data_IF_267613043657
#
_entry.id   IF_267613043657
#
_cell.length_a   1.000
_cell.length_b   1.000
_cell.length_c   1.000
_cell.angle_alpha   90.00
_cell.angle_beta   90.00
_cell.angle_gamma   90.00
#
_symmetry.space_group_name_H-M   'P 1'
#
loop_
_entity.id
_entity.type
_entity.pdbx_description
1 polymer ?
#
# COMPACT_ATOMS: atom_id res chain seq x y z
N UNK A 1 10.82 50.93 16.66
CA UNK A 1 10.29 51.77 17.92
C UNK A 1 9.55 50.47 18.76
N UNK A 2 9.76 50.04 20.22
CA UNK A 2 8.65 49.41 21.13
C UNK A 2 7.51 49.74 21.31
N UNK A 3 6.87 49.05 22.00
CA UNK A 3 5.12 49.19 22.38
C UNK A 3 4.29 49.00 21.63
N UNK A 4 3.19 47.87 22.21
CA UNK A 4 2.74 47.75 23.29
C UNK A 4 2.14 46.51 24.03
N UNK A 5 2.33 46.12 24.81
CA UNK A 5 1.18 45.43 25.81
C UNK A 5 -0.01 45.67 26.11
N UNK A 6 -0.96 45.26 26.19
CA UNK A 6 -2.32 45.25 27.11
C UNK A 6 -2.82 43.82 27.02
N UNK A 7 -3.70 43.73 28.24
CA UNK A 7 -4.32 42.46 28.71
C UNK A 7 -5.88 42.67 28.81
N UNK A 8 -6.70 42.34 28.38
CA UNK A 8 -8.05 42.74 28.97
C UNK A 8 -8.60 41.52 29.27
N UNK A 9 -8.88 41.19 30.39
CA UNK A 9 -10.36 40.28 30.71
C UNK A 9 -11.81 40.95 30.43
N UNK A 10 -12.77 40.03 29.66
CA UNK A 10 -13.75 40.34 30.32
C UNK A 10 -14.75 40.07 29.39
N UNK A 11 -16.00 39.40 29.18
CA UNK A 11 -17.49 39.66 28.44
C UNK A 11 -18.05 38.62 28.49
N UNK A 12 -18.77 37.44 28.78
CA UNK A 12 -19.74 36.40 29.46
C UNK A 12 -20.82 37.51 29.43
N UNK A 13 -21.39 37.13 27.97
CA UNK A 13 -23.27 37.74 28.05
C UNK A 13 -23.48 36.15 27.25
N UNK A 14 -24.77 36.30 28.19
CA UNK A 14 -25.97 34.81 27.41
C UNK A 14 -27.14 35.86 27.03
N UNK A 15 -27.73 35.35 25.91
CA UNK A 15 -28.88 35.45 25.78
C UNK A 15 -29.42 35.03 24.50
N UNK A 16 -30.43 33.89 23.92
CA UNK A 16 -31.24 33.63 24.00
C UNK A 16 -31.96 34.19 23.11
N UNK A 17 -33.05 33.31 22.06
CA UNK A 17 -33.67 33.65 21.03
C UNK A 17 -34.76 34.60 20.81
N UNK A 18 -35.64 35.03 20.16
CA UNK A 18 -36.89 34.61 19.43
C UNK A 18 -37.61 35.48 18.09
N UNK A 19 -38.00 34.89 16.92
CA UNK A 19 -38.95 35.76 16.28
C UNK A 19 -38.59 36.12 14.97
N UNK A 20 -38.98 35.54 13.37
CA UNK A 20 -39.09 36.22 12.68
C UNK A 20 -38.89 35.56 11.18
N UNK A 21 -40.40 34.91 10.78
CA UNK A 21 -41.07 34.05 9.49
C UNK A 21 -41.80 35.71 8.72
N UNK A 22 -41.97 35.13 7.28
CA UNK A 22 -42.42 36.04 6.47
C UNK A 22 -41.49 37.37 5.93
N UNK A 23 -41.17 37.85 4.71
CA UNK A 23 -41.62 36.75 3.41
C UNK A 23 -42.31 37.58 2.44
N UNK A 24 -40.97 37.20 0.99
CA UNK A 24 -40.85 38.06 -0.05
C UNK A 24 -40.77 39.22 0.07
N UNK A 25 -39.49 40.01 -0.79
CA UNK A 25 -39.01 39.60 -2.02
C UNK A 25 -37.44 40.40 -2.21
N UNK A 26 -36.55 40.72 -3.06
CA UNK A 26 -35.99 40.12 -4.10
C UNK A 26 -34.39 39.88 -4.17
N UNK A 27 -34.02 39.18 -4.97
CA UNK A 27 -32.27 39.09 -5.21
C UNK A 27 -31.25 39.20 -4.36
N UNK A 28 -30.58 38.26 -3.97
CA UNK A 28 -29.45 37.90 -4.63
C UNK A 28 -28.87 36.14 -4.24
N UNK A 29 -28.07 35.80 -4.80
CA UNK A 29 -27.95 34.32 -4.75
C UNK A 29 -27.24 33.81 -3.85
N UNK A 30 -27.73 33.09 -3.16
CA UNK A 30 -27.14 31.94 -2.33
C UNK A 30 -28.17 31.22 -1.40
N UNK A 31 -28.43 29.67 -1.93
CA UNK A 31 -29.65 28.75 -1.69
C UNK A 31 -29.29 27.50 -2.50
N UNK A 32 -28.50 26.01 -1.81
CA UNK A 32 -28.72 25.07 -1.65
C UNK A 32 -29.86 24.12 -2.09
N UNK A 33 -30.18 23.70 -3.58
CA UNK A 33 -30.47 22.77 -3.92
C UNK A 33 -30.14 21.97 -3.59
N UNK A 34 -30.99 21.06 -2.33
CA UNK A 34 -30.32 19.64 -2.09
C UNK A 34 -30.20 18.42 -2.99
N UNK A 35 -29.09 17.99 -3.87
CA UNK A 35 -28.78 17.41 -4.66
C UNK A 35 -27.05 16.75 -3.68
N UNK A 36 -27.41 15.63 -2.80
CA UNK A 36 -26.37 15.07 -2.29
C UNK A 36 -25.41 14.67 -3.45
N UNK A 37 -24.33 15.14 -4.02
CA UNK A 37 -23.18 14.40 -4.21
C UNK A 37 -23.23 13.62 -3.32
N UNK A 38 -23.95 12.54 -3.13
CA UNK A 38 -22.82 11.26 -2.84
C UNK A 38 -22.23 11.11 -3.64
N UNK A 39 -20.96 11.80 -3.35
CA UNK A 39 -19.36 11.71 -3.42
C UNK A 39 -19.42 10.04 -2.42
N UNK A 40 -19.70 9.22 -3.63
CA UNK A 40 -19.02 7.79 -3.67
C UNK A 40 -17.58 7.62 -2.71
N UNK A 41 -16.91 7.07 -1.79
CA UNK A 41 -16.12 7.24 -1.32
C UNK A 41 -14.92 6.80 -2.06
N UNK A 42 -15.06 6.57 -3.59
CA UNK A 42 -13.93 6.15 -4.17
C UNK A 42 -12.58 6.77 -4.50
N UNK A 43 -12.42 7.01 -3.19
CA UNK A 43 -10.75 7.79 -2.89
C UNK A 43 -10.01 7.52 -1.69
N UNK A 44 -9.99 6.10 -1.30
CA UNK A 44 -9.42 5.63 -0.54
C UNK A 44 -7.74 5.06 -0.97
N UNK A 45 -8.29 4.38 -2.30
CA UNK A 45 -7.00 3.97 -2.86
C UNK A 45 -6.37 4.59 -4.01
N UNK A 46 -7.08 5.62 -4.30
CA UNK A 46 -6.08 6.57 -5.32
C UNK A 46 -5.25 7.87 -4.20
N UNK A 47 -5.42 8.16 -3.24
CA UNK A 47 -4.41 9.01 -2.01
C UNK A 47 -3.51 8.34 -1.57
N UNK A 48 -3.57 6.71 -1.54
CA UNK A 48 -2.76 5.81 -0.79
C UNK A 48 -1.65 5.65 -2.31
N UNK A 49 -1.97 5.31 -3.64
CA UNK A 49 -1.03 5.22 -4.50
C UNK A 49 -0.20 6.68 -4.46
N UNK A 50 -1.09 7.38 -4.45
CA UNK A 50 0.00 9.26 -4.77
C UNK A 50 1.04 9.20 -3.72
N UNK A 51 0.79 9.26 -2.82
CA UNK A 51 1.08 9.03 -1.43
C UNK A 51 2.88 7.75 -1.92
N UNK A 52 2.29 6.97 -2.28
CA UNK A 52 3.25 6.17 -3.10
C UNK A 52 4.68 6.15 -3.62
N UNK A 53 3.85 6.97 -4.28
CA UNK A 53 4.48 7.50 -5.67
C UNK A 53 5.60 8.91 -5.41
N UNK A 54 4.94 9.67 -4.47
CA UNK A 54 5.86 10.59 -3.87
C UNK A 54 6.96 10.31 -3.18
N UNK A 55 6.79 9.08 -2.03
CA UNK A 55 7.72 8.76 -1.63
C UNK A 55 8.67 7.89 -2.49
N UNK A 56 8.41 7.26 -3.43
CA UNK A 56 9.29 6.38 -4.17
C UNK A 56 10.36 7.69 -5.30
N UNK A 57 9.48 9.10 -5.31
CA UNK A 57 10.48 10.15 -6.08
C UNK A 57 11.49 10.82 -4.84
N UNK A 58 11.01 10.50 -3.50
CA UNK A 58 12.14 11.23 -2.43
C UNK A 58 13.10 10.40 -2.45
N UNK A 59 12.80 9.17 -2.40
CA UNK A 59 14.04 7.95 -2.64
C UNK A 59 14.73 8.23 -3.93
N UNK A 60 14.65 8.28 -4.99
CA UNK A 60 15.45 8.60 -5.98
C UNK A 60 16.22 9.24 -5.67
N UNK A 61 15.42 10.90 -4.98
CA UNK A 61 16.38 12.42 -5.17
C UNK A 61 16.78 11.91 -3.50
N UNK A 62 17.09 11.15 -2.65
CA UNK A 62 17.99 10.69 -1.43
C UNK A 62 19.31 9.70 -2.14
N UNK A 63 18.76 8.87 -2.77
CA UNK A 63 19.47 8.40 -3.85
C UNK A 63 20.62 9.21 -4.34
N UNK A 64 20.41 10.19 -5.09
CA UNK A 64 21.42 11.17 -5.99
C UNK A 64 22.20 12.11 -4.56
N UNK A 65 21.38 12.50 -3.58
CA UNK A 65 21.73 13.14 -2.64
C UNK A 65 23.27 12.28 -1.64
N UNK A 66 23.03 11.12 -1.80
CA UNK A 66 23.82 9.91 -1.17
C UNK A 66 24.93 9.29 -2.00
N UNK A 67 25.58 9.67 -2.97
CA UNK A 67 26.64 9.30 -3.69
C UNK A 67 26.13 8.37 -4.71
N UNK A 68 24.75 8.72 -5.53
CA UNK A 68 24.83 7.69 -6.60
C UNK A 68 23.68 9.13 -7.50
N UNK A 69 24.59 10.12 -8.13
CA UNK A 69 24.09 11.54 -8.71
C UNK A 69 23.14 10.83 -10.10
N UNK A 70 23.88 9.83 -10.63
CA UNK A 70 22.61 9.55 -11.71
C UNK A 70 21.76 8.20 -11.82
N UNK A 71 21.01 8.52 -10.28
CA UNK A 71 20.17 7.52 -10.14
C UNK A 71 18.52 8.01 -10.77
N UNK A 72 18.34 7.24 -11.62
CA UNK A 72 16.78 7.54 -12.38
C UNK A 72 15.53 7.89 -10.82
N UNK A 73 14.77 9.12 -11.54
CA UNK A 73 13.15 8.56 -11.03
C UNK A 73 12.46 7.73 -11.72
N UNK A 74 11.50 6.98 -10.68
CA UNK A 74 10.59 5.68 -11.19
C UNK A 74 9.96 6.37 -12.43
N UNK A 75 9.32 5.61 -13.46
CA UNK A 75 8.50 5.41 -13.85
C UNK A 75 7.36 4.60 -14.06
N UNK A 76 5.98 5.11 -14.20
CA UNK A 76 4.76 5.07 -13.61
C UNK A 76 3.70 4.54 -14.42
N UNK A 77 3.78 3.58 -14.98
CA UNK A 77 2.90 2.47 -15.84
C UNK A 77 1.33 2.64 -15.18
N UNK A 78 0.58 2.49 -16.67
CA UNK A 78 -0.95 2.95 -16.22
C UNK A 78 -1.44 1.26 -15.76
N UNK A 79 -2.01 0.79 -14.57
CA UNK A 79 -2.17 -0.22 -13.63
C UNK A 79 -1.24 -0.08 -12.56
N UNK A 80 -0.44 0.39 -12.45
CA UNK A 80 0.43 0.51 -11.01
C UNK A 80 1.61 0.27 -11.31
N UNK A 81 2.38 -0.34 -12.63
CA UNK A 81 3.26 -0.77 -12.45
C UNK A 81 4.37 0.36 -12.52
N UNK A 82 6.19 0.05 -11.41
CA UNK A 82 6.93 1.24 -11.77
C UNK A 82 8.46 0.13 -12.11
N UNK A 83 8.99 1.11 -13.22
CA UNK A 83 9.99 0.61 -13.73
C UNK A 83 10.77 2.03 -13.40
N UNK A 84 12.38 0.85 -13.74
CA UNK A 84 13.32 1.84 -13.21
C UNK A 84 14.71 1.09 -13.73
N UNK A 85 15.15 1.52 -14.52
CA UNK A 85 16.26 1.10 -15.07
C UNK A 85 17.57 2.14 -14.57
N UNK A 86 18.86 1.33 -13.65
CA UNK A 86 20.06 1.89 -13.64
C UNK A 86 20.92 1.85 -14.71
N UNK A 87 21.88 3.19 -14.43
CA UNK A 87 22.64 3.42 -15.75
C UNK A 87 24.05 1.95 -15.56
N UNK A 88 24.14 1.74 -16.88
CA UNK A 88 25.82 0.64 -16.90
C UNK A 88 26.54 1.22 -16.09
N UNK A 89 27.56 0.71 -15.49
CA UNK A 89 28.30 1.30 -14.53
C UNK A 89 27.94 1.71 -13.15
N UNK A 90 27.11 2.09 -12.81
CA UNK A 90 26.72 2.45 -11.16
C UNK A 90 27.26 1.18 -10.37
N UNK A 91 27.66 2.01 -9.67
CA UNK A 91 28.49 1.42 -8.37
C UNK A 91 27.51 0.66 -7.43
N UNK A 92 27.44 -0.76 -7.38
CA UNK A 92 26.38 -1.45 -6.45
C UNK A 92 26.81 -1.25 -5.03
N UNK A 93 27.98 -0.57 -4.48
CA UNK A 93 28.41 -0.37 -3.12
C UNK A 93 27.82 1.15 -2.81
N UNK A 94 27.83 1.73 -4.16
CA UNK A 94 27.29 2.75 -3.63
C UNK A 94 26.18 3.13 -3.56
N UNK A 95 25.42 2.15 -4.22
CA UNK A 95 23.87 2.08 -4.08
C UNK A 95 23.59 1.41 -2.96
N UNK A 96 24.06 1.18 -2.11
CA UNK A 96 23.39 -0.77 -1.57
C UNK A 96 23.91 0.61 0.00
N UNK A 97 24.99 1.59 -0.23
CA UNK A 97 25.40 2.59 1.24
C UNK A 97 24.16 4.03 1.09
N UNK A 98 24.00 4.33 -0.13
CA UNK A 98 22.93 5.60 -0.32
C UNK A 98 21.04 4.41 0.26
N UNK A 99 21.06 3.53 -0.42
CA UNK A 99 19.67 2.97 0.07
C UNK A 99 19.40 2.70 1.47
N UNK A 100 20.69 2.50 2.50
CA UNK A 100 20.81 2.26 3.74
C UNK A 100 19.88 3.18 4.30
N UNK A 101 20.47 4.54 4.10
CA UNK A 101 20.12 6.15 4.24
C UNK A 101 19.03 6.26 3.97
N UNK A 102 18.55 5.67 2.69
CA UNK A 102 17.34 6.46 2.04
C UNK A 102 15.75 5.61 2.42
N UNK A 103 16.16 3.99 2.79
CA UNK A 103 15.23 3.40 3.50
C UNK A 103 13.82 3.88 3.76
N UNK A 104 14.06 4.90 4.38
CA UNK A 104 12.62 5.36 4.94
C UNK A 104 11.61 5.75 4.32
N UNK A 105 11.72 6.23 2.85
CA UNK A 105 10.81 6.60 1.77
C UNK A 105 10.40 5.29 0.92
N UNK A 106 11.20 4.39 1.26
CA UNK A 106 10.80 2.85 0.53
C UNK A 106 9.60 2.14 1.71
N UNK A 107 8.15 1.71 1.15
CA UNK A 107 7.44 1.02 1.18
C UNK A 107 8.31 -0.27 2.45
N UNK A 108 7.88 -0.51 3.73
CA UNK A 108 8.57 -1.11 5.01
C UNK A 108 9.89 -1.24 4.50
N UNK A 109 10.20 0.29 4.64
CA UNK A 109 11.76 0.21 4.92
C UNK A 109 12.91 -0.26 3.96
N UNK A 110 12.26 -0.71 2.57
CA UNK A 110 13.13 -1.70 1.63
C UNK A 110 12.63 -3.12 2.08
N UNK A 111 12.03 -3.56 3.13
CA UNK A 111 12.12 -4.95 3.35
C UNK A 111 10.71 -5.56 2.43
N UNK A 112 10.71 -6.74 2.37
CA UNK A 112 9.94 -7.33 1.22
C UNK A 112 8.48 -7.45 2.36
N UNK A 113 7.40 -6.91 2.09
CA UNK A 113 6.13 -7.50 2.65
C UNK A 113 6.31 -9.13 2.98
N UNK A 114 6.33 -9.24 4.25
CA UNK A 114 6.18 -10.75 5.25
C UNK A 114 4.44 -11.31 4.35
N UNK A 115 4.73 -12.27 4.05
CA UNK A 115 2.92 -12.56 4.18
C UNK A 115 2.29 -12.64 5.76
N UNK A 116 0.96 -11.90 5.31
CA UNK A 116 -0.07 -11.78 6.76
C UNK A 116 -0.14 -13.45 7.17
N UNK A 117 0.20 -13.54 8.58
CA UNK A 117 0.02 -14.45 9.57
C UNK A 117 -0.93 -16.04 9.01
N UNK A 118 -2.27 -15.55 8.50
CA UNK A 118 -3.26 -16.20 7.93
C UNK A 118 -2.86 -16.50 6.41
N UNK A 119 -2.44 -15.53 5.77
CA UNK A 119 -2.18 -16.35 4.10
C UNK A 119 -0.77 -17.26 4.68
N UNK A 120 0.11 -17.03 5.32
CA UNK A 120 1.16 -18.45 6.21
C UNK A 120 0.20 -19.41 6.22
N UNK A 121 -0.55 -19.70 6.94
CA UNK A 121 -1.00 -20.92 7.84
C UNK A 121 -1.89 -21.75 6.69
N UNK A 122 -2.61 -21.10 5.41
CA UNK A 122 -3.16 -20.69 4.03
C UNK A 122 -1.94 -21.87 3.19
N UNK A 123 -0.45 -21.49 2.85
CA UNK A 123 0.05 -21.44 2.26
C UNK A 123 0.74 -22.63 2.84
N UNK A 124 0.50 -22.65 4.09
CA UNK A 124 0.93 -24.56 4.60
C UNK A 124 -0.13 -25.63 4.68
N UNK A 125 -0.98 -25.26 4.43
CA UNK A 125 -2.20 -25.68 4.27
C UNK A 125 -2.09 -26.65 2.93
N UNK A 126 -1.76 -25.75 1.83
CA UNK A 126 -1.76 -26.19 0.82
C UNK A 126 -0.06 -26.50 0.43
N UNK A 127 0.47 -26.14 0.81
CA UNK A 127 2.03 -27.12 0.86
C UNK A 127 1.75 -28.77 1.16
N UNK A 128 0.76 -28.56 2.30
CA UNK A 128 0.90 -30.09 2.60
C UNK A 128 -0.19 -30.64 1.90
N UNK A 129 -1.29 -30.00 1.28
CA UNK A 129 -2.11 -31.03 0.06
C UNK A 129 -1.48 -31.31 -1.39
N UNK A 130 -0.61 -30.53 -1.34
CA UNK A 130 0.93 -30.35 -2.61
C UNK A 130 1.45 -32.11 -2.64
N UNK A 131 1.48 -32.04 -1.26
CA UNK A 131 2.63 -33.54 -0.77
C UNK A 131 1.80 -34.39 -0.85
N UNK A 132 0.70 -34.66 -0.05
CA UNK A 132 -0.77 -35.66 -0.47
C UNK A 132 -0.97 -35.95 -1.64
N UNK A 133 -0.82 -34.81 -2.51
CA UNK A 133 -1.45 -35.58 -3.70
C UNK A 133 -0.09 -35.72 -5.00
N UNK A 134 0.98 -36.05 -4.06
CA UNK A 134 1.88 -36.93 -4.97
C UNK A 134 3.24 -35.79 -5.23
N UNK A 135 3.05 -34.47 -4.90
CA UNK A 135 4.41 -33.63 -5.08
C UNK A 135 5.24 -33.73 -3.65
N UNK A 136 5.94 -34.71 -3.29
CA UNK A 136 6.19 -34.85 -2.32
C UNK A 136 7.58 -34.08 -1.80
N UNK A 137 7.99 -33.17 -2.77
CA UNK A 137 9.06 -32.54 -2.42
C UNK A 137 8.77 -30.85 -2.39
N UNK A 138 7.51 -30.67 -2.56
CA UNK A 138 7.18 -29.51 -2.16
C UNK A 138 7.24 -28.58 -1.10
N UNK A 139 7.96 -27.89 -1.27
CA UNK A 139 8.34 -26.66 -0.38
C UNK A 139 6.93 -26.15 0.57
N UNK A 140 7.74 -26.05 2.08
CA UNK A 140 6.55 -24.72 2.91
C UNK A 140 6.82 -23.61 2.61
N UNK A 141 6.37 -22.52 2.81
CA UNK A 141 6.49 -21.09 3.08
C UNK A 141 7.26 -20.50 4.43
N UNK A 142 8.14 -19.79 3.81
CA UNK A 142 9.24 -19.07 4.66
C UNK A 142 8.41 -17.92 5.50
N UNK A 143 9.29 -16.73 5.89
CA UNK A 143 8.97 -15.46 6.17
C UNK A 143 8.83 -14.49 4.91
N UNK A 144 9.73 -15.11 3.90
CA UNK A 144 9.32 -14.88 2.19
C UNK A 144 8.25 -15.24 1.51
N UNK A 145 7.59 -15.78 2.15
CA UNK A 145 6.15 -16.93 1.42
C UNK A 145 6.95 -17.77 0.81
N UNK A 146 6.25 -18.60 0.01
CA UNK A 146 6.23 -19.78 -0.73
C UNK A 146 6.59 -19.68 -1.99
N UNK A 147 8.20 -20.44 -2.01
CA UNK A 147 8.84 -20.61 -3.27
C UNK A 147 9.03 -21.64 -3.69
N UNK A 148 8.23 -21.51 -4.83
CA UNK A 148 8.55 -23.18 -5.59
C UNK A 148 9.72 -23.28 -6.83
N UNK A 149 9.68 -23.72 -6.35
CA UNK A 149 11.23 -24.40 -7.44
C UNK A 149 11.44 -25.89 -8.19
N UNK A 150 11.12 -25.86 -9.95
CA UNK A 150 10.95 -26.95 -10.36
C UNK A 150 11.96 -27.98 -10.69
N UNK A 151 13.55 -27.45 -10.87
CA UNK A 151 14.57 -28.52 -10.42
C UNK A 151 14.82 -28.89 -8.81
N UNK A 152 14.17 -28.39 -7.57
CA UNK A 152 13.53 -29.42 -6.18
C UNK A 152 12.89 -29.83 -6.44
N UNK A 153 11.46 -29.79 -7.37
CA UNK A 153 10.68 -30.65 -7.32
C UNK A 153 10.83 -31.64 -8.27
N UNK A 154 12.01 -31.70 -9.00
CA UNK A 154 12.52 -32.65 -10.33
C UNK A 154 11.23 -33.03 -10.96
N UNK A 155 9.79 -31.60 -11.58
CA UNK A 155 9.57 -31.67 -12.28
C UNK A 155 9.51 -30.52 -13.09
N UNK A 156 8.82 -31.18 -14.48
CA UNK A 156 8.53 -29.64 -15.20
C UNK A 156 7.60 -28.66 -14.91
N UNK A 157 7.24 -27.17 -15.37
CA UNK A 157 6.55 -26.78 -14.99
C UNK A 157 4.96 -26.98 -15.27
N UNK A 158 5.30 -27.76 -16.61
CA UNK A 158 3.91 -28.40 -17.12
C UNK A 158 3.41 -29.76 -16.98
N UNK A 159 4.25 -30.41 -15.75
CA UNK A 159 3.65 -31.71 -15.86
C UNK A 159 2.61 -31.93 -15.36
N UNK A 160 1.92 -32.94 -15.66
CA UNK A 160 0.22 -33.00 -15.68
C UNK A 160 0.13 -34.18 -13.60
N UNK A 161 1.33 -34.26 -13.39
CA UNK A 161 1.37 -34.63 -11.88
C UNK A 161 1.05 -33.30 -11.23
N UNK A 162 1.81 -32.15 -11.43
CA UNK A 162 1.84 -30.94 -10.86
C UNK A 162 0.18 -30.18 -10.71
N UNK A 163 -0.02 -30.26 -11.78
CA UNK A 163 -1.26 -29.37 -12.74
C UNK A 163 -2.35 -30.43 -11.53
N UNK A 164 -2.61 -31.52 -11.83
CA UNK A 164 -3.34 -32.75 -11.20
C UNK A 164 -3.36 -32.14 -9.95
N UNK A 165 -2.06 -32.14 -8.71
CA UNK A 165 -2.20 -31.46 -7.27
C UNK A 165 -2.64 -30.35 -7.22
N UNK A 166 -2.38 -29.06 -7.89
CA UNK A 166 -2.59 -27.90 -8.26
C UNK A 166 -4.03 -27.55 -7.90
N UNK A 167 -4.78 -28.47 -8.81
CA UNK A 167 -6.09 -28.56 -9.25
C UNK A 167 -6.98 -28.96 -8.16
N UNK A 168 -6.27 -29.82 -7.05
CA UNK A 168 -7.11 -30.56 -6.32
C UNK A 168 -6.95 -29.36 -4.95
N UNK A 169 -5.78 -28.61 -4.61
CA UNK A 169 -5.47 -28.04 -4.08
C UNK A 169 -5.78 -26.67 -4.28
N UNK A 170 -6.36 -26.27 -4.85
CA UNK A 170 -6.88 -25.07 -5.52
C UNK A 170 -7.40 -24.34 -4.45
N UNK A 171 -8.49 -24.26 -3.79
CA UNK A 171 -9.37 -23.77 -2.95
C UNK A 171 -8.14 -23.51 -1.66
N UNK A 172 -7.09 -24.01 -1.32
CA UNK A 172 -5.96 -23.46 -0.26
C UNK A 172 -4.82 -22.02 -1.25
N UNK A 173 -5.35 -21.82 -1.96
CA UNK A 173 -4.59 -21.00 -2.51
C UNK A 173 -5.07 -19.95 -2.16
N UNK A 174 -4.03 -18.72 -1.43
CA UNK A 174 -4.71 -17.18 -1.17
C UNK A 174 -5.17 -16.58 -2.66
N UNK A 175 -5.78 -15.85 -2.06
CA UNK A 175 -6.29 -14.77 -3.46
C UNK A 175 -5.53 -13.33 -3.08
N UNK A 176 -5.02 -12.73 -4.06
CA UNK A 176 -4.41 -11.79 -4.12
C UNK A 176 -5.60 -10.92 -3.06
N UNK A 177 -6.96 -10.65 -3.54
CA UNK A 177 -7.72 -9.86 -1.98
C UNK A 177 -7.60 -10.11 -0.85
N UNK A 178 -7.13 -11.78 -0.47
CA UNK A 178 -6.94 -12.20 1.01
C UNK A 178 -5.93 -11.59 1.49
N UNK A 179 -4.75 -11.31 0.52
CA UNK A 179 -3.36 -10.91 1.07
C UNK A 179 -3.68 -9.51 1.92
N UNK A 180 -4.30 -8.73 1.24
CA UNK A 180 -4.57 -6.98 1.68
C UNK A 180 -5.59 -7.11 2.86
N UNK A 181 -6.56 -8.23 3.13
CA UNK A 181 -8.10 -7.87 4.01
C UNK A 181 -7.60 -8.04 5.70
N UNK A 182 -6.37 -8.95 5.33
CA UNK A 182 -5.61 -9.19 6.82
C UNK A 182 -5.71 -8.37 7.55
N UNK A 183 -5.28 -6.84 7.01
CA UNK A 183 -4.60 -5.74 7.85
C UNK A 183 -6.51 -4.84 7.91
N UNK A 184 -7.75 -5.67 7.68
CA UNK A 184 -8.98 -4.86 8.33
C UNK A 184 -9.85 -5.22 9.28
N UNK A 185 -9.19 -6.46 9.28
CA UNK A 185 -10.07 -7.47 10.49
C UNK A 185 -9.43 -7.55 11.89
N UNK A 186 -8.69 -6.67 12.31
CA UNK A 186 -8.09 -6.57 13.54
C UNK A 186 -8.65 -4.88 14.64
N UNK A 187 -9.82 -4.57 13.58
CA UNK A 187 -10.81 -3.05 14.08
C UNK A 187 -11.95 -3.18 14.40
N UNK A 188 -12.64 -4.55 14.63
CA UNK A 188 -13.88 -4.73 14.89
C UNK A 188 -14.22 -5.65 16.19
N UNK A 189 -14.56 -5.39 17.08
CA UNK A 189 -14.39 -6.65 18.74
C UNK A 189 -15.92 -6.68 18.69
#
# INVERSE_FOLDING_TARGET
MRTRRMLALGGLVLALAVGGCGGSDEGDGVATAGGTPSAKAAGNNAAGADQEREAMLRFSQCMRENGVPEYPDPKFEEGGGVNLSLPEGTSKEKVDAAEQKCRQYLPNGGEAKKPDPGVTEQLRAYSKCMRENGIEKFPDPTDQGLQVNNEQLGMKPDDPRLKAAEEKCRQLRPNPDDAESGTQSRSQG
#
